data_IF_923861603551
#
_entry.id   IF_923861603551
#
_cell.length_a   1.000
_cell.length_b   1.000
_cell.length_c   1.000
_cell.angle_alpha   90.00
_cell.angle_beta   90.00
_cell.angle_gamma   90.00
#
_symmetry.space_group_name_H-M   'P 1'
#
loop_
_entity.id
_entity.type
_entity.pdbx_description
1 polymer ?
#
# COMPACT_ATOMS: atom_id res chain seq x y z
N UNK A 1 2.63 -0.03 -20.69
CA UNK A 1 1.88 -0.84 -21.06
C UNK A 1 0.87 -0.48 -19.38
N UNK A 2 0.13 0.07 -19.45
CA UNK A 2 -1.07 0.03 -18.68
C UNK A 2 -2.12 -0.82 -17.91
N UNK A 3 -1.79 -1.39 -17.60
CA UNK A 3 -2.95 -2.87 -17.42
C UNK A 3 -4.47 -2.63 -16.60
N UNK A 4 -5.26 -2.43 -16.87
CA UNK A 4 -6.31 -1.98 -15.76
C UNK A 4 -7.74 -3.04 -15.95
N UNK A 5 -7.47 -3.81 -14.96
CA UNK A 5 -8.32 -4.68 -14.52
C UNK A 5 -9.54 -4.29 -13.61
N UNK A 6 -10.64 -3.59 -14.21
CA UNK A 6 -11.93 -3.36 -13.67
C UNK A 6 -13.38 -4.10 -13.74
N UNK A 7 -14.01 -4.61 -11.90
CA UNK A 7 -14.72 -5.97 -12.13
C UNK A 7 -14.51 -7.35 -12.70
N UNK A 8 -13.35 -8.48 -12.52
CA UNK A 8 -13.48 -9.61 -12.25
C UNK A 8 -14.33 -10.96 -11.83
N UNK A 9 -15.28 -10.25 -10.70
CA UNK A 9 -16.13 -11.11 -10.04
C UNK A 9 -17.08 -12.17 -11.37
N UNK A 10 -17.39 -11.44 -11.85
CA UNK A 10 -18.38 -12.36 -12.95
C UNK A 10 -18.23 -13.25 -14.08
N UNK A 11 -16.59 -13.33 -14.29
CA UNK A 11 -15.96 -14.65 -15.18
C UNK A 11 -14.47 -15.43 -14.45
N UNK A 12 -14.62 -15.32 -13.29
CA UNK A 12 -13.53 -15.91 -12.25
C UNK A 12 -13.21 -17.65 -12.96
N UNK A 13 -14.23 -18.21 -13.79
CA UNK A 13 -13.56 -19.45 -13.98
C UNK A 13 -13.25 -19.60 -15.41
N UNK A 14 -11.97 -18.67 -15.72
CA UNK A 14 -11.52 -19.25 -16.86
C UNK A 14 -9.97 -18.29 -16.92
N UNK A 15 -9.59 -17.54 -16.12
CA UNK A 15 -8.32 -16.22 -16.34
C UNK A 15 -7.56 -16.69 -15.30
N UNK A 16 -6.73 -17.59 -15.50
CA UNK A 16 -5.97 -18.00 -14.65
C UNK A 16 -4.86 -16.61 -14.39
N UNK A 17 -4.50 -16.46 -13.51
CA UNK A 17 -3.90 -15.20 -12.59
C UNK A 17 -2.05 -15.22 -13.18
N UNK A 18 -1.69 -16.86 -12.88
CA UNK A 18 -0.57 -16.43 -13.32
C UNK A 18 -0.24 -16.34 -14.72
N UNK A 19 -1.07 -16.48 -15.96
CA UNK A 19 -1.35 -15.71 -16.93
C UNK A 19 -1.28 -14.01 -17.21
N UNK A 20 -1.96 -13.36 -16.24
CA UNK A 20 -2.41 -11.91 -15.83
C UNK A 20 -0.77 -11.51 -15.64
N UNK A 21 -0.21 -12.29 -14.57
CA UNK A 21 1.04 -11.59 -14.22
C UNK A 21 1.98 -12.65 -15.40
N UNK A 22 2.42 -13.32 -15.70
CA UNK A 22 2.83 -14.07 -17.19
C UNK A 22 2.81 -12.51 -18.41
N UNK A 23 1.96 -12.29 -18.13
CA UNK A 23 1.78 -10.88 -19.78
C UNK A 23 2.20 -9.99 -19.04
N UNK A 24 3.05 -9.74 -17.84
CA UNK A 24 4.08 -8.68 -17.15
C UNK A 24 4.96 -8.75 -17.25
N UNK A 25 6.08 -9.26 -18.39
CA UNK A 25 7.23 -8.80 -18.78
C UNK A 25 7.66 -7.15 -19.08
N UNK A 26 6.30 -6.68 -19.82
CA UNK A 26 6.42 -5.34 -20.36
C UNK A 26 5.30 -4.25 -19.33
N UNK A 27 4.95 -4.75 -18.37
CA UNK A 27 3.80 -4.14 -17.72
C UNK A 27 4.00 -3.26 -16.65
N UNK A 28 4.70 -2.51 -16.58
CA UNK A 28 5.19 -1.51 -15.20
C UNK A 28 3.86 -1.31 -14.27
N UNK A 29 2.71 -0.95 -14.59
CA UNK A 29 1.58 -0.12 -13.94
C UNK A 29 0.55 -1.51 -14.16
N UNK A 30 -0.10 -1.54 -12.94
CA UNK A 30 -1.11 -2.48 -12.82
C UNK A 30 -1.82 -1.90 -11.33
N UNK A 31 -3.31 -2.05 -12.16
CA UNK A 31 -4.17 -1.80 -11.46
C UNK A 31 -5.29 -2.80 -11.10
N UNK A 32 -5.33 -3.12 -9.64
CA UNK A 32 -6.53 -4.65 -9.84
C UNK A 32 -7.64 -4.45 -8.56
N UNK A 33 -8.42 -4.36 -8.66
CA UNK A 33 -10.03 -4.24 -8.18
C UNK A 33 -10.65 -5.57 -7.84
N UNK A 34 -11.34 -5.68 -7.00
CA UNK A 34 -11.99 -7.30 -6.81
C UNK A 34 -13.24 -6.79 -5.37
N UNK A 35 -14.35 -7.52 -6.04
CA UNK A 35 -15.34 -7.76 -5.38
C UNK A 35 -15.52 -8.65 -4.11
N UNK A 36 -14.22 -8.97 -3.19
CA UNK A 36 -15.05 -9.62 -2.05
C UNK A 36 -15.37 -11.56 -2.17
N UNK A 37 -15.15 -11.90 -3.36
CA UNK A 37 -15.24 -13.46 -3.42
C UNK A 37 -13.76 -14.57 -4.28
N UNK A 38 -12.85 -13.74 -3.84
CA UNK A 38 -11.60 -15.10 -4.96
C UNK A 38 -11.01 -15.69 -3.83
N UNK A 39 -11.35 -16.98 -3.84
CA UNK A 39 -10.61 -17.92 -2.93
C UNK A 39 -8.78 -17.99 -3.27
N UNK A 40 -8.21 -17.79 -2.25
CA UNK A 40 -6.97 -17.98 -2.28
C UNK A 40 -6.26 -17.45 -3.12
N UNK A 41 -5.83 -16.10 -2.79
CA UNK A 41 -4.76 -15.30 -3.53
C UNK A 41 -3.51 -15.34 -3.32
N UNK A 42 -2.99 -15.88 -2.71
CA UNK A 42 -1.76 -15.68 -1.95
C UNK A 42 -0.71 -16.28 -2.73
N UNK A 43 -0.82 -17.29 -3.81
CA UNK A 43 0.31 -17.55 -4.55
C UNK A 43 0.36 -16.08 -6.08
N UNK A 44 -0.41 -15.83 -6.28
CA UNK A 44 -0.04 -14.89 -7.43
C UNK A 44 0.19 -13.67 -6.64
N UNK A 45 -0.04 -13.69 -5.57
CA UNK A 45 0.54 -12.19 -4.68
C UNK A 45 1.97 -12.27 -4.25
N UNK A 46 2.48 -13.08 -4.16
CA UNK A 46 4.13 -13.42 -4.14
C UNK A 46 4.87 -13.07 -5.56
N UNK A 47 4.04 -13.94 -6.62
CA UNK A 47 4.86 -13.42 -8.18
C UNK A 47 4.65 -12.00 -8.38
N UNK A 48 3.75 -11.16 -8.16
CA UNK A 48 3.04 -9.96 -8.24
C UNK A 48 4.55 -9.03 -7.64
N UNK A 49 4.87 -9.28 -6.74
CA UNK A 49 6.03 -8.45 -5.77
C UNK A 49 7.45 -9.18 -6.24
N UNK A 50 7.51 -10.04 -6.85
CA UNK A 50 8.49 -10.16 -7.94
C UNK A 50 8.52 -9.78 -8.36
N UNK A 51 7.65 -9.62 -9.58
CA UNK A 51 7.49 -9.00 -10.75
C UNK A 51 8.29 -7.91 -11.08
N UNK A 52 8.54 -7.53 -12.31
CA UNK A 52 8.84 -5.74 -12.70
C UNK A 52 8.22 -4.53 -12.30
N UNK A 53 7.05 -4.95 -11.88
CA UNK A 53 5.91 -3.65 -11.64
C UNK A 53 6.60 -2.89 -10.47
N UNK A 54 6.69 -1.16 -11.38
CA UNK A 54 6.96 -0.26 -10.61
C UNK A 54 5.18 0.75 -10.36
N UNK A 55 4.43 0.65 -10.29
CA UNK A 55 3.38 1.08 -10.01
C UNK A 55 2.33 0.22 -9.60
N UNK A 56 1.62 0.15 -8.61
CA UNK A 56 0.52 -0.69 -8.03
C UNK A 56 -0.49 -0.15 -7.35
N UNK A 57 -1.61 -0.42 -7.92
CA UNK A 57 -2.61 0.13 -7.13
C UNK A 57 -3.29 -1.10 -6.90
N UNK A 58 -3.94 -1.45 -5.65
CA UNK A 58 -4.75 -2.52 -5.47
C UNK A 58 -5.77 -1.91 -4.50
N UNK A 59 -7.10 -2.82 -4.62
CA UNK A 59 -7.84 -2.33 -3.61
C UNK A 59 -9.20 -4.19 -3.77
N UNK A 60 -8.41 -4.43 -2.45
CA UNK A 60 -9.21 -5.61 -1.91
C UNK A 60 -9.40 -5.75 -0.61
N UNK A 61 -10.07 -6.69 -0.14
CA UNK A 61 -9.94 -7.41 1.54
C UNK A 61 -9.02 -8.67 1.53
N UNK A 62 -7.62 -8.91 0.61
CA UNK A 62 -7.21 -9.96 1.16
C UNK A 62 -5.56 -9.74 1.39
N UNK A 63 -5.53 -10.46 2.63
CA UNK A 63 -3.97 -10.63 3.07
C UNK A 63 -3.06 -10.35 2.10
N UNK A 64 -1.95 -9.74 2.27
CA UNK A 64 -0.66 -9.85 1.82
C UNK A 64 0.40 -10.65 2.22
N UNK A 65 1.19 -11.72 1.16
CA UNK A 65 2.22 -12.54 1.76
C UNK A 65 3.10 -11.66 2.37
N UNK A 66 4.03 -12.18 3.34
CA UNK A 66 5.32 -11.50 3.52
C UNK A 66 6.14 -10.27 2.72
N UNK A 67 6.30 -11.47 1.48
CA UNK A 67 7.11 -10.86 0.08
C UNK A 67 6.82 -9.48 0.02
N UNK A 68 4.88 -9.31 0.27
CA UNK A 68 4.63 -7.45 0.25
C UNK A 68 6.04 -6.93 0.90
N UNK A 69 6.35 -6.47 1.83
CA UNK A 69 7.02 -5.83 3.16
C UNK A 69 8.71 -5.63 1.41
N UNK A 70 8.84 -6.26 0.92
CA UNK A 70 10.76 -6.35 0.36
C UNK A 70 10.63 -6.25 -0.78
N UNK A 71 9.96 -5.88 -1.41
CA UNK A 71 9.40 -5.64 -2.97
C UNK A 71 10.62 -4.64 -3.86
N UNK A 72 11.20 -4.79 -4.34
CA UNK A 72 13.01 -4.09 -5.16
C UNK A 72 12.53 -3.35 -6.00
N UNK A 73 11.03 -3.61 -6.86
CA UNK A 73 10.55 -2.76 -8.45
C UNK A 73 9.49 -2.02 -7.99
N UNK A 74 8.89 -1.86 -6.99
CA UNK A 74 7.59 -1.23 -6.68
C UNK A 74 7.97 0.30 -6.35
N UNK A 75 7.89 1.64 -7.39
CA UNK A 75 8.47 2.49 -7.19
C UNK A 75 6.77 3.61 -6.47
N UNK A 76 5.71 3.15 -6.91
CA UNK A 76 4.40 3.42 -6.25
C UNK A 76 3.50 2.07 -6.07
N UNK A 77 2.74 2.40 -4.23
CA UNK A 77 2.51 1.89 -3.98
C UNK A 77 1.05 2.24 -3.24
N UNK A 78 -0.24 2.16 -3.78
CA UNK A 78 -1.77 2.47 -3.44
C UNK A 78 -2.79 1.46 -3.05
N UNK A 79 -2.61 1.55 -1.60
CA UNK A 79 -3.24 0.02 -0.99
C UNK A 79 -4.81 0.88 -0.38
N UNK A 80 -5.65 -0.04 -0.99
CA UNK A 80 -7.35 -0.04 -0.35
C UNK A 80 -7.85 -1.27 -0.05
N UNK A 81 -8.44 -1.34 1.55
CA UNK A 81 -8.80 -2.31 2.09
C UNK A 81 -8.09 -3.25 1.88
N UNK A 82 -6.84 -3.31 2.11
CA UNK A 82 -5.78 -4.18 2.06
C UNK A 82 -5.77 -4.95 3.22
N UNK A 83 -5.59 -6.07 3.63
CA UNK A 83 -4.95 -6.63 4.97
C UNK A 83 -3.43 -7.15 5.07
N UNK A 84 -2.78 -6.61 6.29
CA UNK A 84 -1.27 -7.00 6.01
C UNK A 84 -0.89 -8.33 6.60
N UNK A 85 -0.26 -8.94 5.97
CA UNK A 85 0.55 -10.12 6.77
C UNK A 85 0.58 -9.75 8.30
N UNK A 86 0.41 -10.96 8.96
CA UNK A 86 1.16 -11.07 10.27
C UNK A 86 2.03 -10.64 10.83
N UNK A 87 2.25 -9.60 11.83
CA UNK A 87 3.81 -9.32 12.64
C UNK A 87 4.76 -10.48 12.70
N UNK A 88 6.19 -10.42 13.42
CA UNK A 88 6.74 -11.15 13.95
C UNK A 88 5.79 -11.24 15.41
N UNK A 89 6.78 -12.56 16.25
CA UNK A 89 6.87 -12.65 17.68
C UNK A 89 5.97 -11.55 18.59
N UNK A 90 6.28 -10.48 18.41
CA UNK A 90 6.34 -9.38 19.11
C UNK A 90 4.91 -8.14 18.43
N UNK A 91 4.52 -8.74 17.15
CA UNK A 91 3.06 -7.84 16.41
C UNK A 91 4.01 -7.05 16.26
N UNK A 92 5.35 -7.09 15.42
CA UNK A 92 5.52 -5.82 14.49
C UNK A 92 5.89 -6.36 12.94
N UNK A 93 5.69 -5.20 12.31
CA UNK A 93 5.76 -5.12 11.20
C UNK A 93 6.54 -4.50 10.60
N UNK A 94 7.30 -4.27 9.42
CA UNK A 94 8.62 -3.73 8.74
C UNK A 94 7.86 -3.53 7.01
N UNK A 95 7.49 -2.59 6.79
CA UNK A 95 7.41 -2.43 5.25
C UNK A 95 9.11 -2.05 5.13
N UNK A 96 9.92 -2.83 4.26
CA UNK A 96 11.37 -2.51 3.70
C UNK A 96 11.24 -2.12 2.03
N UNK A 97 11.32 -1.50 2.21
CA UNK A 97 11.08 -1.20 0.57
C UNK A 97 12.17 -0.24 0.23
N UNK A 98 13.00 -0.39 -0.62
CA UNK A 98 14.36 -0.09 -1.35
C UNK A 98 14.02 1.68 -2.36
N UNK A 99 13.38 1.08 -3.07
CA UNK A 99 13.08 1.78 -4.14
C UNK A 99 11.80 2.68 -3.73
N UNK A 100 11.18 2.80 -3.24
CA UNK A 100 9.35 2.99 -3.08
C UNK A 100 9.36 4.28 -2.41
N UNK A 101 8.90 5.40 -3.66
CA UNK A 101 8.94 6.62 -3.57
C UNK A 101 7.66 7.39 -3.29
N UNK A 102 6.67 6.40 -3.32
CA UNK A 102 5.11 7.00 -2.89
C UNK A 102 4.33 5.97 -2.40
N UNK A 103 3.90 5.65 -0.98
CA UNK A 103 3.05 5.22 -0.75
C UNK A 103 1.91 5.71 -0.06
N UNK A 104 0.77 5.01 -0.27
CA UNK A 104 -0.33 5.52 0.13
C UNK A 104 -1.28 4.07 0.71
N UNK A 105 -1.87 4.16 1.99
CA UNK A 105 -2.30 3.32 2.53
C UNK A 105 -3.87 3.50 3.07
N UNK A 106 -4.90 3.09 2.32
CA UNK A 106 -6.43 3.53 3.05
C UNK A 106 -6.93 2.50 3.29
N UNK A 107 -7.76 2.64 4.72
CA UNK A 107 -9.04 1.24 4.86
C UNK A 107 -8.07 0.35 5.35
N UNK A 108 -6.64 0.09 4.85
CA UNK A 108 -5.87 -1.03 5.26
C UNK A 108 -5.83 -1.33 6.50
N UNK A 109 -6.33 -2.76 6.52
CA UNK A 109 -6.43 -3.57 7.66
C UNK A 109 -5.37 -3.95 8.76
N UNK A 110 -4.51 -3.47 9.71
CA UNK A 110 -3.41 -3.34 10.41
C UNK A 110 -3.81 -3.77 11.68
N UNK A 111 -4.99 -3.91 11.90
CA UNK A 111 -5.64 -3.84 13.79
C UNK A 111 -4.75 -5.45 14.66
N UNK A 112 -4.32 -5.87 13.98
CA UNK A 112 -3.82 -6.91 14.23
C UNK A 112 -2.30 -6.81 14.73
N UNK A 113 -1.56 -6.02 14.31
CA UNK A 113 -0.57 -5.20 14.69
C UNK A 113 -0.32 -4.58 15.94
N UNK A 114 0.61 -4.68 16.65
CA UNK A 114 1.63 -3.70 17.48
C UNK A 114 2.26 -2.62 16.64
N UNK A 115 2.72 -2.57 16.10
CA UNK A 115 4.02 -1.76 15.06
C UNK A 115 3.79 -2.02 14.02
N UNK A 116 3.52 -0.60 13.31
CA UNK A 116 3.69 -0.80 12.02
C UNK A 116 5.24 0.07 11.29
N UNK A 117 6.15 -0.64 11.11
CA UNK A 117 7.53 0.15 11.13
C UNK A 117 7.52 0.37 9.02
N UNK A 118 7.95 1.59 9.09
CA UNK A 118 7.68 2.23 7.57
C UNK A 118 9.18 2.52 7.41
N UNK A 119 10.37 1.62 6.66
CA UNK A 119 11.63 1.66 6.11
C UNK A 119 11.68 2.02 5.02
N UNK A 120 11.42 2.90 4.11
CA UNK A 120 11.87 3.35 2.43
C UNK A 120 12.54 4.41 1.94
N UNK A 121 13.97 4.43 2.27
CA UNK A 121 15.13 5.32 2.33
C UNK A 121 14.49 6.62 0.97
N UNK A 122 14.18 6.11 -0.25
CA UNK A 122 13.31 6.81 -1.45
C UNK A 122 12.49 7.71 -1.54
N UNK A 123 11.59 7.11 0.21
CA UNK A 123 10.00 7.75 0.28
C UNK A 123 10.27 9.29 -0.18
N UNK A 124 8.99 9.90 -0.84
CA UNK A 124 8.83 11.07 -0.98
C UNK A 124 7.81 11.82 -0.37
N UNK A 125 6.80 10.98 -0.70
CA UNK A 125 5.39 10.72 -0.62
C UNK A 125 4.54 9.32 0.46
N UNK A 126 4.09 10.42 1.73
CA UNK A 126 3.68 9.17 2.42
C UNK A 126 2.04 9.37 2.99
N UNK A 127 0.87 8.48 2.43
CA UNK A 127 -0.32 9.10 3.15
C UNK A 127 -1.04 7.84 3.83
N UNK A 128 -1.34 8.14 5.09
CA UNK A 128 -2.39 7.58 5.76
C UNK A 128 -3.90 7.93 6.22
N UNK A 129 -4.47 6.90 5.66
CA UNK A 129 -5.99 6.79 5.95
C UNK A 129 -6.52 6.04 6.35
N UNK A 130 -6.73 5.72 7.60
CA UNK A 130 -7.42 4.79 8.31
C UNK A 130 -8.50 5.19 9.25
N UNK A 131 -9.27 4.75 9.12
CA UNK A 131 -10.76 4.66 9.60
C UNK A 131 -10.92 3.10 10.55
N UNK A 132 -10.17 3.29 11.61
CA UNK A 132 -10.20 2.06 12.42
C UNK A 132 -10.86 2.75 14.03
N UNK A 133 -11.68 2.48 14.40
CA UNK A 133 -12.88 2.06 15.47
C UNK A 133 -11.52 0.82 16.57
N UNK A 134 -10.87 0.08 16.50
CA UNK A 134 -10.07 -0.75 17.34
C UNK A 134 -9.23 -0.30 17.78
N UNK A 135 -8.63 0.97 17.88
CA UNK A 135 -6.83 0.78 18.14
C UNK A 135 -6.56 0.72 16.58
N UNK A 136 -4.98 2.14 16.48
CA UNK A 136 -4.26 1.99 15.17
C UNK A 136 -2.79 1.20 15.70
N UNK A 137 -2.51 0.35 15.23
CA UNK A 137 -0.62 0.37 15.46
C UNK A 137 0.29 1.49 15.80
N UNK A 138 0.97 1.31 16.76
CA UNK A 138 2.46 2.15 16.50
C UNK A 138 3.07 2.45 15.47
N UNK A 139 2.54 3.83 14.80
CA UNK A 139 3.47 3.37 13.09
C UNK A 139 4.82 4.27 13.71
N UNK A 140 5.83 3.98 13.21
CA UNK A 140 6.65 4.39 13.29
C UNK A 140 7.87 4.50 12.13
N UNK A 141 8.44 5.58 11.50
CA UNK A 141 8.81 6.07 10.20
C UNK A 141 10.18 6.45 9.98
N UNK A 142 10.92 5.66 9.36
CA UNK A 142 12.23 5.87 8.93
C UNK A 142 12.29 5.86 7.88
N UNK A 143 12.30 7.72 6.81
CA UNK A 143 12.04 7.94 5.72
C UNK A 143 12.80 9.35 5.63
N UNK A 144 14.31 9.58 5.50
CA UNK A 144 14.35 10.45 5.35
C UNK A 144 14.48 11.59 4.48
N UNK A 145 14.35 11.09 3.44
CA UNK A 145 13.84 11.71 1.98
C UNK A 145 11.78 12.43 1.86
N UNK A 146 11.48 12.17 3.16
CA UNK A 146 9.96 12.49 3.31
C UNK A 146 9.40 13.97 3.02
N UNK A 147 8.98 14.17 1.69
CA UNK A 147 8.29 15.54 1.30
C UNK A 147 7.55 15.85 1.84
N UNK A 148 6.43 15.23 1.23
CA UNK A 148 4.58 15.19 1.97
C UNK A 148 4.16 14.20 2.62
N UNK A 149 3.34 14.71 3.67
CA UNK A 149 2.63 13.28 4.22
C UNK A 149 1.30 13.86 4.40
N UNK A 150 0.61 12.71 4.03
CA UNK A 150 -0.70 12.67 4.19
C UNK A 150 -1.34 12.26 5.49
N UNK A 151 -1.88 12.90 6.39
CA UNK A 151 -2.60 11.84 7.22
C UNK A 151 -3.92 12.29 7.68
N UNK A 152 -4.59 11.46 7.45
CA UNK A 152 -6.37 11.79 7.20
C UNK A 152 -6.35 10.58 8.17
N UNK A 153 -7.33 11.14 9.28
CA UNK A 153 -8.28 10.26 10.06
C UNK A 153 -6.93 10.56 12.17
N UNK A 154 -7.82 10.21 13.24
CA UNK A 154 -6.88 10.26 14.25
C UNK A 154 -6.14 9.18 14.51
N UNK A 155 -4.91 9.20 15.09
CA UNK A 155 -4.39 8.43 15.51
C UNK A 155 -3.48 8.47 16.75
N UNK A 156 -4.36 8.55 17.99
CA UNK A 156 -4.21 8.39 19.26
C UNK A 156 -3.17 9.92 19.42
N UNK A 157 -2.56 9.75 20.74
CA UNK A 157 -2.24 11.02 21.53
C UNK A 157 -0.75 11.28 20.94
N UNK A 158 -0.38 10.51 20.62
CA UNK A 158 1.28 10.68 20.06
C UNK A 158 1.52 10.90 18.31
N UNK A 159 2.05 11.41 17.95
CA UNK A 159 2.77 11.41 16.72
C UNK A 159 3.96 10.85 16.79
N UNK A 160 4.02 9.90 16.14
CA UNK A 160 5.85 9.13 16.16
C UNK A 160 6.36 9.45 15.07
N UNK A 161 6.47 10.80 14.74
CA UNK A 161 7.23 11.58 13.97
C UNK A 161 8.59 11.99 14.64
N UNK A 162 10.13 11.10 14.09
CA UNK A 162 11.43 11.85 13.91
C UNK A 162 11.91 11.60 13.18
N UNK A 163 13.00 12.73 12.81
CA UNK A 163 13.71 12.61 11.72
C UNK A 163 13.19 13.34 10.43
N UNK A 164 11.68 13.98 10.65
CA UNK A 164 11.08 14.78 9.61
C UNK A 164 12.28 15.78 8.52
N UNK A 165 13.40 16.01 8.54
CA UNK A 165 13.51 17.22 8.17
C UNK A 165 14.09 17.51 6.69
N UNK A 166 13.39 16.66 5.75
CA UNK A 166 13.01 16.75 4.63
C UNK A 166 11.54 17.38 4.34
N UNK A 167 10.60 17.08 5.29
CA UNK A 167 9.33 17.74 5.29
C UNK A 167 8.78 18.57 4.57
N UNK A 168 8.31 18.87 3.94
CA UNK A 168 7.76 19.96 2.95
C UNK A 168 6.63 20.47 2.67
N UNK A 169 5.29 19.58 2.70
CA UNK A 169 4.23 19.39 3.28
C UNK A 169 3.95 18.45 3.90
N UNK A 170 2.72 19.01 4.92
CA UNK A 170 1.94 18.12 6.23
C UNK A 170 0.61 17.94 5.57
N UNK A 171 -0.57 17.54 5.75
CA UNK A 171 -2.15 17.59 5.83
C UNK A 171 -2.76 16.99 6.20
N UNK A 172 -2.49 17.15 7.90
CA UNK A 172 -3.85 16.57 8.80
C UNK A 172 -5.17 17.05 8.74
N UNK A 173 -5.34 17.87 7.83
CA UNK A 173 -6.92 18.52 7.99
C UNK A 173 -7.97 17.60 8.85
N UNK A 174 -7.64 16.58 8.60
CA UNK A 174 -9.44 15.59 8.83
C UNK A 174 -10.54 15.69 8.16
N UNK A 175 -10.20 16.50 6.91
CA UNK A 175 -11.37 16.39 6.04
C UNK A 175 -10.85 15.14 5.30
N UNK A 176 -11.98 14.34 4.97
CA UNK A 176 -12.76 13.49 4.23
C UNK A 176 -12.95 14.20 2.84
N UNK A 177 -11.44 14.26 2.18
CA UNK A 177 -11.60 14.42 0.40
C UNK A 177 -12.55 12.96 0.15
N UNK A 178 -13.30 13.15 -0.30
CA UNK A 178 -13.93 11.93 -1.42
C UNK A 178 -13.43 11.01 -1.69
N UNK A 179 -13.28 10.22 -1.08
CA UNK A 179 -12.24 8.86 -0.85
C UNK A 179 -11.97 8.62 -2.70
N UNK A 180 -12.56 8.75 -3.71
CA UNK A 180 -12.12 8.50 -4.52
C UNK A 180 -10.79 9.39 -5.06
N UNK A 181 -10.58 10.39 -4.39
CA UNK A 181 -10.04 11.64 -4.61
C UNK A 181 -7.84 11.07 -4.39
N UNK A 182 -8.20 9.99 -3.03
CA UNK A 182 -6.72 9.54 -3.11
C UNK A 182 -5.67 8.46 -3.65
N UNK A 183 -7.41 7.96 -4.16
CA UNK A 183 -7.04 6.14 -5.27
C UNK A 183 -6.59 7.53 -6.73
N UNK A 184 -7.84 8.12 -7.24
CA UNK A 184 -7.85 8.75 -8.62
C UNK A 184 -6.71 9.79 -8.79
N UNK A 185 -5.85 10.61 -7.95
CA UNK A 185 -5.01 11.60 -8.06
C UNK A 185 -3.61 11.09 -8.50
N UNK A 186 -3.23 11.28 -9.73
CA UNK A 186 -1.88 10.75 -10.68
C UNK A 186 -0.45 11.10 -9.79
N UNK A 187 -0.42 11.21 -8.51
CA UNK A 187 0.36 11.28 -7.84
C UNK A 187 2.56 11.08 -8.32
N UNK A 188 1.54 9.90 -8.68
CA UNK A 188 2.70 8.79 -8.83
C UNK A 188 3.62 9.12 -10.08
N UNK A 189 2.69 10.37 -10.57
CA UNK A 189 3.30 10.93 -12.22
C UNK A 189 4.33 11.85 -12.40
N UNK A 190 4.16 12.40 -11.18
CA UNK A 190 4.93 13.99 -10.90
C UNK A 190 6.55 13.33 -10.70
N UNK A 191 7.77 13.96 -11.28
CA UNK A 191 9.05 13.78 -11.58
C UNK A 191 9.89 13.55 -9.88
#
# INVERSE_FOLDING_TARGET
>A
MILKYKNLASNAATTSWSRVINFGSKCRELHLYFSSSSKDPNEWLHQLFASNIKILHFRDFIQFPESFCTSSSIKCLKLCEAQFPDGDSNGKLTLNFSVLETLFLTKCNVWHLKILNISAPLLKTLGFCFQCPFGSPNVKICCPNLASLEWLFYIGDEYPFENLSALVTADCSGRIRDYEDCWTTNRCKRP
#
